data_IF_286820361808
#
_entry.id   IF_286820361808
#
_cell.length_a   1.000
_cell.length_b   1.000
_cell.length_c   1.000
_cell.angle_alpha   90.00
_cell.angle_beta   90.00
_cell.angle_gamma   90.00
#
_symmetry.space_group_name_H-M   'P 1'
#
loop_
_entity.id
_entity.type
_entity.pdbx_description
1 polymer ?
#
# COMPACT_ATOMS: atom_id res chain seq x y z
N UNK A 1 -12.60 4.29 -2.37
CA UNK A 1 -13.73 3.14 -1.90
C UNK A 1 -15.27 3.23 -1.11
N UNK A 2 -15.86 2.03 -1.09
CA UNK A 2 -17.17 1.99 -0.12
C UNK A 2 -16.41 2.08 1.18
N UNK A 3 -15.51 1.87 2.18
CA UNK A 3 -14.79 2.16 3.43
C UNK A 3 -14.15 3.79 3.59
N UNK A 4 -14.11 4.53 2.14
CA UNK A 4 -13.78 5.93 2.29
C UNK A 4 -15.24 6.45 2.32
N UNK A 5 -16.39 6.57 1.85
CA UNK A 5 -17.49 7.15 2.05
C UNK A 5 -17.72 6.54 3.19
N UNK A 6 -17.42 5.91 4.04
CA UNK A 6 -18.05 5.58 5.13
C UNK A 6 -16.53 6.64 6.37
N UNK A 7 -15.61 5.87 6.53
CA UNK A 7 -14.71 6.89 7.16
C UNK A 7 -14.34 8.25 6.65
N UNK A 8 -13.92 8.35 5.82
CA UNK A 8 -13.74 9.76 5.22
C UNK A 8 -14.10 10.96 5.00
N UNK A 9 -15.62 10.69 4.02
CA UNK A 9 -16.73 11.09 3.56
C UNK A 9 -17.58 12.06 4.57
N UNK A 10 -17.60 11.67 6.03
CA UNK A 10 -18.31 12.49 7.23
C UNK A 10 -17.33 14.08 7.32
N UNK A 11 -15.77 13.65 6.98
CA UNK A 11 -14.64 14.71 7.37
C UNK A 11 -14.00 15.02 5.93
N UNK A 12 -14.17 14.90 5.06
CA UNK A 12 -13.63 15.09 4.12
C UNK A 12 -14.13 15.39 2.69
N UNK A 13 -14.64 16.15 2.45
CA UNK A 13 -15.81 16.97 1.48
C UNK A 13 -15.03 16.48 -0.20
N UNK A 14 -14.29 16.24 -0.42
CA UNK A 14 -13.72 15.90 -1.72
C UNK A 14 -14.13 14.18 -2.02
N UNK A 15 -13.62 13.50 -0.58
CA UNK A 15 -14.51 12.50 -0.66
C UNK A 15 -15.99 12.42 -0.49
N UNK A 16 -16.72 12.68 -0.21
CA UNK A 16 -17.75 12.91 0.15
C UNK A 16 -18.54 13.18 -1.56
N UNK A 17 -18.11 14.17 -2.39
CA UNK A 17 -17.97 14.65 -3.54
C UNK A 17 -17.57 13.35 -4.59
N UNK A 18 -16.76 12.78 -4.32
CA UNK A 18 -16.23 11.61 -5.38
C UNK A 18 -17.48 9.68 -5.17
N UNK A 19 -17.36 9.42 -3.78
CA UNK A 19 -18.01 8.70 -3.46
C UNK A 19 -19.42 8.30 -3.37
N UNK A 20 -20.39 7.45 -3.63
CA UNK A 20 -21.83 6.82 -2.71
C UNK A 20 -21.85 5.86 -2.36
N UNK A 21 -22.63 5.68 -2.15
CA UNK A 21 -22.83 4.47 -1.19
C UNK A 21 -23.05 3.49 -2.60
N UNK A 22 -22.99 3.96 -3.32
CA UNK A 22 -23.29 2.66 -5.14
C UNK A 22 -21.66 3.26 -5.41
N UNK A 23 -20.79 3.37 -5.12
CA UNK A 23 -20.02 2.79 -5.94
C UNK A 23 -18.84 1.97 -5.41
N UNK A 24 -19.24 0.80 -5.29
CA UNK A 24 -18.89 -0.58 -5.19
C UNK A 24 -19.39 -0.95 -6.26
N UNK A 25 -18.31 -1.29 -7.56
CA UNK A 25 -18.66 -2.65 -8.79
C UNK A 25 -17.62 -3.28 -8.35
N UNK A 26 -17.71 -4.71 -8.98
CA UNK A 26 -17.10 -5.95 -9.01
C UNK A 26 -16.18 -6.58 -10.06
N UNK A 27 -16.39 -5.35 -11.18
CA UNK A 27 -15.05 -4.68 -11.75
C UNK A 27 -13.91 -3.79 -11.06
N UNK A 28 -14.26 -2.55 -10.83
CA UNK A 28 -13.32 -2.10 -9.49
C UNK A 28 -12.51 -3.02 -8.46
N UNK A 29 -13.02 -3.67 -7.97
CA UNK A 29 -12.56 -4.68 -6.81
C UNK A 29 -11.60 -5.48 -7.58
N UNK A 30 -12.10 -6.58 -9.03
CA UNK A 30 -11.30 -7.19 -9.20
C UNK A 30 -9.94 -6.11 -9.77
N UNK A 31 -10.08 -5.29 -10.12
CA UNK A 31 -8.85 -4.14 -10.29
C UNK A 31 -7.88 -3.93 -9.98
N UNK A 32 -8.76 -3.74 -8.51
CA UNK A 32 -7.67 -3.44 -7.30
C UNK A 32 -7.10 -4.70 -6.71
N UNK A 33 -7.31 -5.79 -6.82
CA UNK A 33 -7.32 -7.07 -6.35
C UNK A 33 -6.16 -7.28 -6.86
N UNK A 34 -6.15 -7.17 -8.31
CA UNK A 34 -5.29 -7.80 -9.38
C UNK A 34 -3.90 -6.32 -9.56
N UNK A 35 -4.37 -5.48 -9.79
CA UNK A 35 -3.22 -4.50 -10.25
C UNK A 35 -2.67 -3.89 -8.83
N UNK A 36 -3.33 -3.53 -7.35
CA UNK A 36 -2.76 -3.44 -5.97
C UNK A 36 -2.28 -4.73 -5.58
N UNK A 37 -2.87 -6.07 -5.55
CA UNK A 37 -2.44 -7.13 -5.10
C UNK A 37 -1.47 -7.79 -5.86
N UNK A 38 -1.16 -7.72 -6.62
CA UNK A 38 -0.12 -8.38 -7.73
C UNK A 38 0.80 -7.26 -7.96
N UNK A 39 0.67 -6.19 -9.13
CA UNK A 39 1.24 -5.07 -9.76
C UNK A 39 2.04 -4.56 -8.98
N UNK A 40 1.57 -3.87 -7.92
CA UNK A 40 2.10 -3.28 -7.08
C UNK A 40 3.00 -4.03 -6.22
N UNK A 41 2.65 -4.92 -5.59
CA UNK A 41 3.84 -5.65 -5.12
C UNK A 41 4.72 -6.48 -6.05
N UNK A 42 4.76 -6.44 -6.88
CA UNK A 42 6.26 -7.09 -7.83
C UNK A 42 6.66 -5.70 -7.65
N UNK A 43 6.30 -4.27 -8.74
CA UNK A 43 7.15 -3.25 -8.48
C UNK A 43 7.30 -3.23 -7.26
N UNK A 44 7.32 -3.09 -6.09
CA UNK A 44 7.48 -2.57 -5.05
C UNK A 44 8.16 -3.01 -4.06
N UNK A 45 8.15 -4.41 -4.06
CA UNK A 45 8.36 -5.28 -2.96
C UNK A 45 9.57 -6.48 -4.08
N UNK A 46 9.25 -7.05 -4.67
CA UNK A 46 9.94 -8.44 -5.94
C UNK A 46 11.09 -6.85 -6.29
N UNK A 47 11.17 -5.68 -6.84
CA UNK A 47 11.67 -4.78 -7.49
C UNK A 47 12.50 -3.64 -6.48
N UNK A 48 11.68 -3.04 -6.04
CA UNK A 48 12.30 -1.80 -5.37
C UNK A 48 12.86 -1.87 -3.92
N UNK A 49 11.87 -2.67 -2.78
CA UNK A 49 12.32 -2.74 -2.00
C UNK A 49 13.78 -3.92 -1.57
N UNK A 50 13.82 -5.08 -2.62
CA UNK A 50 15.24 -6.23 -2.73
C UNK A 50 16.14 -5.10 -3.25
N UNK A 51 15.86 -4.07 -4.79
CA UNK A 51 16.70 -3.54 -4.67
C UNK A 51 17.45 -2.64 -3.62
N UNK A 52 16.93 -2.31 -2.96
CA UNK A 52 17.05 -1.21 -1.72
C UNK A 52 17.61 -2.08 -0.46
N UNK A 53 17.44 -3.51 0.21
CA UNK A 53 18.26 -4.03 0.31
C UNK A 53 19.56 -4.46 -0.23
N UNK A 54 19.46 -4.85 -1.21
CA UNK A 54 21.08 -4.64 -2.16
C UNK A 54 21.98 -4.01 -2.23
N UNK A 55 21.43 -2.53 -2.47
CA UNK A 55 22.33 -1.43 -2.41
C UNK A 55 23.23 -1.17 -0.59
N UNK A 56 21.86 -1.29 0.42
CA UNK A 56 22.31 -1.75 1.74
C UNK A 56 23.31 -2.97 1.69
N UNK A 57 23.17 -3.80 1.55
CA UNK A 57 24.48 -4.99 1.35
C UNK A 57 25.37 -4.73 0.82
N UNK A 58 25.01 -4.05 -0.52
CA UNK A 58 26.74 -3.70 -0.87
C UNK A 58 27.40 -2.23 -0.21
N UNK A 59 27.01 -1.97 0.49
CA UNK A 59 27.70 -0.95 1.79
C UNK A 59 28.44 -1.66 2.76
N UNK A 60 28.60 -2.99 3.07
CA UNK A 60 29.35 -4.13 3.53
C UNK A 60 30.73 -4.09 2.78
N UNK A 61 30.62 -4.06 1.87
CA UNK A 61 32.22 -4.18 1.30
C UNK A 61 32.81 -5.36 1.05
N UNK A 62 33.96 -6.26 1.09
CA UNK A 62 34.19 -7.44 0.91
C UNK A 62 34.60 -8.34 1.81
N UNK A 63 33.78 -7.71 3.55
CA UNK A 63 33.86 -8.12 4.36
C UNK A 63 32.44 -8.89 5.00
N UNK A 64 31.86 -9.38 3.57
CA UNK A 64 30.36 -10.37 3.91
C UNK A 64 30.60 -11.24 4.01
N UNK A 65 31.57 -12.19 3.74
CA UNK A 65 31.71 -13.89 4.04
C UNK A 65 30.49 -14.44 3.73
N UNK A 66 29.91 -15.17 4.74
CA UNK A 66 28.98 -15.82 4.79
C UNK A 66 27.52 -15.22 6.15
N UNK A 67 27.90 -14.18 6.28
CA UNK A 67 26.97 -13.97 7.07
C UNK A 67 25.90 -13.00 6.53
N UNK A 68 24.13 -13.62 7.24
CA UNK A 68 23.38 -13.14 7.11
C UNK A 68 23.47 -11.83 6.46
N UNK A 69 22.47 -11.20 6.12
CA UNK A 69 21.60 -9.85 5.61
C UNK A 69 21.52 -9.59 7.23
N UNK A 70 21.99 -8.26 7.56
CA UNK A 70 20.84 -7.53 9.02
C UNK A 70 19.77 -7.42 8.78
N UNK A 71 19.01 -7.97 10.18
CA UNK A 71 17.64 -7.49 10.11
C UNK A 71 16.97 -6.03 9.76
N UNK A 72 17.86 -5.20 10.06
CA UNK A 72 17.87 -3.86 9.99
C UNK A 72 17.87 -2.96 9.03
N UNK A 73 18.51 -3.95 8.36
CA UNK A 73 18.61 -3.50 6.29
C UNK A 73 17.38 -3.75 6.17
N UNK A 74 16.72 -4.55 5.74
CA UNK A 74 15.27 -4.57 5.66
C UNK A 74 13.99 -3.98 6.24
N UNK A 75 14.24 -3.65 7.66
CA UNK A 75 13.52 -2.84 8.34
C UNK A 75 13.53 -1.44 7.56
N UNK A 76 14.67 -0.58 7.41
CA UNK A 76 14.98 0.25 6.76
C UNK A 76 14.74 0.58 5.41
N UNK A 77 15.20 -0.28 4.70
CA UNK A 77 14.86 -0.53 3.09
C UNK A 77 12.99 -0.28 2.99
N UNK A 78 12.35 -1.21 3.94
CA UNK A 78 11.09 -1.18 3.72
C UNK A 78 10.56 -0.03 4.41
N UNK A 79 10.63 0.57 5.20
CA UNK A 79 10.80 2.21 5.62
C UNK A 79 10.80 2.95 4.46
N UNK A 80 11.17 3.21 3.81
CA UNK A 80 11.53 3.94 2.88
C UNK A 80 10.66 3.28 1.37
N UNK A 81 10.45 1.97 1.08
CA UNK A 81 9.72 1.72 0.41
C UNK A 81 8.36 1.70 0.75
N UNK A 82 7.93 1.65 1.46
CA UNK A 82 6.35 2.41 2.47
C UNK A 82 6.43 3.72 2.17
N UNK A 83 7.29 4.09 2.43
CA UNK A 83 7.19 6.32 2.39
C UNK A 83 6.84 6.55 0.41
N UNK A 84 8.01 5.89 -0.09
CA UNK A 84 7.93 6.08 -1.75
C UNK A 84 6.64 5.76 -1.81
N UNK A 85 5.95 4.65 -1.79
CA UNK A 85 4.64 3.79 -2.08
C UNK A 85 3.50 5.22 -1.71
N UNK A 86 3.45 5.34 -0.48
CA UNK A 86 2.30 6.47 -0.21
C UNK A 86 2.63 8.00 -0.73
N UNK A 87 4.11 8.30 -1.00
CA UNK A 87 4.16 9.72 -2.01
C UNK A 87 3.70 9.26 -3.37
N UNK A 88 3.86 8.13 -4.07
CA UNK A 88 3.50 7.57 -5.24
C UNK A 88 2.18 7.43 -5.25
N UNK A 89 1.32 7.58 -4.67
CA UNK A 89 -0.39 7.70 -4.11
C UNK A 89 -0.67 8.77 -4.79
N UNK A 90 0.04 9.76 -4.45
CA UNK A 90 -0.37 11.51 -4.35
C UNK A 90 -0.81 11.78 -5.63
N UNK A 91 -0.03 11.98 -6.67
CA UNK A 91 -1.17 11.96 -8.03
C UNK A 91 -2.07 11.17 -8.43
N UNK A 92 -2.36 9.76 -8.10
CA UNK A 92 -3.15 9.07 -8.24
C UNK A 92 -4.88 10.24 -7.15
N UNK A 93 -4.24 10.36 -6.08
CA UNK A 93 -4.93 10.79 -5.33
C UNK A 93 -5.34 12.47 -5.95
N UNK A 94 -4.69 13.04 -6.07
CA UNK A 94 -5.11 14.19 -6.84
C UNK A 94 -5.82 14.53 -7.94
N UNK A 95 -5.91 12.69 -8.81
CA UNK A 95 -6.37 12.65 -9.59
C UNK A 95 -8.05 12.31 -9.24
N UNK A 96 -8.16 11.59 -8.64
CA UNK A 96 -9.51 11.03 -7.93
C UNK A 96 -10.37 12.15 -7.31
N UNK A 97 -9.69 13.67 -6.46
CA UNK A 97 -10.10 13.89 -5.20
C UNK A 97 -9.80 15.72 -5.65
N UNK A 98 -9.11 15.67 -6.93
CA UNK A 98 -9.13 17.00 -7.39
C UNK A 98 -7.70 17.91 -6.32
N UNK A 99 -7.48 18.87 -5.57
CA UNK A 99 -6.58 19.35 -4.89
C UNK A 99 -6.23 18.82 -3.66
N UNK A 100 -5.12 18.49 -2.96
CA UNK A 100 -4.57 17.66 -2.12
C UNK A 100 -4.47 18.58 -1.21
N UNK A 101 -5.52 18.42 0.13
CA UNK A 101 -5.85 19.01 1.17
C UNK A 101 -4.85 18.12 2.01
N UNK A 102 -4.36 18.97 3.76
CA UNK A 102 -3.53 18.18 4.72
C UNK A 102 -4.42 16.82 5.00
N UNK A 103 -5.91 16.72 5.22
CA UNK A 103 -6.40 15.41 5.69
C UNK A 103 -6.38 14.85 4.29
N UNK A 104 -6.44 14.71 3.19
CA UNK A 104 -6.26 13.88 1.99
C UNK A 104 -4.79 13.30 2.18
N UNK A 105 -4.12 14.25 2.44
CA UNK A 105 -2.56 13.98 2.28
C UNK A 105 -2.24 12.74 3.75
N UNK A 106 -3.01 13.27 5.04
CA UNK A 106 -3.17 12.30 6.15
C UNK A 106 -3.49 11.28 5.79
N UNK A 107 -4.61 10.87 5.06
CA UNK A 107 -5.41 9.73 4.70
C UNK A 107 -4.46 9.09 3.70
N UNK A 108 -3.90 9.32 2.94
CA UNK A 108 -2.73 8.70 1.92
C UNK A 108 -2.22 8.08 2.21
N UNK A 109 -1.12 8.98 3.33
CA UNK A 109 -0.01 8.45 3.79
C UNK A 109 -0.33 7.13 4.83
N UNK A 110 -1.52 7.22 5.79
CA UNK A 110 -1.75 6.66 6.19
C UNK A 110 -2.39 5.37 5.42
N UNK A 111 -3.24 5.19 4.91
CA UNK A 111 -3.61 3.94 3.85
C UNK A 111 -2.78 3.27 3.07
N UNK A 112 -1.50 3.80 2.36
CA UNK A 112 -0.99 3.72 2.04
C UNK A 112 0.92 3.09 2.43
N UNK A 113 0.97 3.96 3.63
CA UNK A 113 2.27 3.88 4.25
C UNK A 113 2.12 2.66 5.84
N UNK A 114 1.07 2.90 6.01
CA UNK A 114 0.94 2.06 6.96
C UNK A 114 0.88 0.39 6.65
N UNK A 115 -0.35 0.28 5.55
CA UNK A 115 -0.13 -0.85 5.07
C UNK A 115 1.36 -1.27 4.48
N UNK A 116 2.11 -0.65 3.28
CA UNK A 116 2.63 -0.62 2.90
C UNK A 116 3.53 -1.49 3.70
N UNK A 117 4.49 -1.22 4.29
CA UNK A 117 4.88 -1.13 5.47
C UNK A 117 4.57 -2.73 6.21
N UNK A 118 3.06 -3.29 6.48
CA UNK A 118 3.16 -3.96 6.92
C UNK A 118 3.07 -5.36 5.63
N UNK A 119 3.09 -4.81 4.50
CA UNK A 119 3.23 -5.92 2.92
C UNK A 119 4.21 -6.06 2.99
N UNK A 120 5.16 -4.83 3.30
CA UNK A 120 7.18 -5.24 2.93
C UNK A 120 7.38 -5.80 4.39
N UNK A 121 7.02 -6.28 5.26
CA UNK A 121 7.32 -7.03 6.42
C UNK A 121 6.54 -8.60 6.01
N UNK A 122 5.39 -8.54 5.27
CA UNK A 122 5.22 -9.84 5.29
C UNK A 122 6.42 -10.50 3.75
N UNK A 123 6.43 -9.50 3.12
CA UNK A 123 7.13 -9.73 1.95
C UNK A 123 8.54 -10.31 2.58
N UNK A 124 9.24 -9.49 3.54
CA UNK A 124 10.69 -10.02 4.12
C UNK A 124 10.41 -11.25 5.14
N UNK A 125 9.09 -11.59 5.29
CA UNK A 125 9.14 -13.09 6.74
C UNK A 125 8.71 -14.18 6.31
N UNK A 126 7.94 -14.03 4.93
CA UNK A 126 6.82 -15.23 4.45
C UNK A 126 6.80 -15.25 2.90
N UNK A 127 7.76 -14.12 2.17
CA UNK A 127 7.64 -13.78 0.32
C UNK A 127 7.08 -13.29 -0.26
N UNK A 128 6.73 -13.01 -1.29
CA UNK A 128 6.11 -12.72 -1.89
C UNK A 128 4.39 -12.57 -2.15
N UNK A 129 4.68 -13.59 -2.41
CA UNK A 129 2.65 -13.99 -2.74
C UNK A 129 1.79 -13.93 -1.54
N UNK A 130 2.65 -13.86 0.31
CA UNK A 130 1.86 -13.57 1.06
C UNK A 130 1.43 -12.19 0.91
N UNK A 131 2.48 -11.23 0.98
CA UNK A 131 2.00 -9.68 0.32
C UNK A 131 1.13 -9.51 -0.49
N UNK A 132 1.06 -10.36 -1.78
CA UNK A 132 0.42 -9.93 -2.42
C UNK A 132 -1.12 -10.25 -2.07
N UNK A 133 -1.46 -11.79 -1.73
CA UNK A 133 -2.42 -12.45 -0.95
C UNK A 133 -3.16 -10.79 -0.18
N UNK A 134 -2.46 -10.76 1.29
CA UNK A 134 -2.53 -9.61 1.98
C UNK A 134 -3.27 -8.01 1.49
N UNK A 135 -2.15 -7.89 0.49
CA UNK A 135 -2.47 -6.56 0.10
C UNK A 135 -4.18 -6.90 -0.82
N UNK A 136 -4.26 -7.84 -2.03
CA UNK A 136 -5.32 -8.34 -2.26
C UNK A 136 -6.57 -8.43 -1.25
N UNK A 137 -6.73 -9.06 -0.63
CA UNK A 137 -7.70 -8.63 0.74
C UNK A 137 -7.81 -7.71 1.21
N UNK A 138 -7.28 -6.58 1.67
CA UNK A 138 -7.27 -5.24 1.79
C UNK A 138 -7.77 -4.55 1.12
N UNK A 139 -8.20 -4.67 -0.48
CA UNK A 139 -9.11 -4.43 -1.31
C UNK A 139 -10.92 -5.35 -1.04
N UNK A 140 -10.55 -6.36 -0.62
CA UNK A 140 -11.71 -7.21 -0.59
C UNK A 140 -12.64 -6.70 0.85
N UNK A 141 -11.56 -6.68 1.84
CA UNK A 141 -12.32 -6.07 3.18
C UNK A 141 -12.78 -4.83 2.74
N UNK A 142 -12.29 -3.79 2.26
CA UNK A 142 -12.30 -2.83 2.24
C UNK A 142 -13.37 -2.16 1.26
N UNK A 143 -13.96 -2.88 0.66
CA UNK A 143 -15.11 -2.80 -0.54
C UNK A 143 -16.05 -3.77 0.00
N UNK A 144 -16.14 -5.01 0.24
CA UNK A 144 -17.07 -5.52 0.42
C UNK A 144 -17.64 -5.97 1.64
N UNK A 145 -16.40 -6.03 3.06
CA UNK A 145 -17.22 -6.43 4.32
C UNK A 145 -18.51 -4.92 4.47
N UNK A 146 -17.99 -3.83 4.26
CA UNK A 146 -18.24 -2.65 4.39
C UNK A 146 -19.92 -2.48 3.69
N UNK A 147 -20.12 -3.46 2.35
CA UNK A 147 -21.32 -3.18 1.61
C UNK A 147 -22.27 -4.37 2.19
N UNK A 148 -21.57 -5.31 2.61
CA UNK A 148 -22.52 -6.35 3.31
C UNK A 148 -22.36 -7.06 4.79
N UNK A 149 -22.01 -6.19 5.66
CA UNK A 149 -22.02 -6.94 6.70
C UNK A 149 -22.18 -4.92 7.96
N UNK A 150 -21.34 -3.96 7.47
CA UNK A 150 -22.06 -2.90 8.73
C UNK A 150 -22.90 -2.21 8.18
N UNK A 151 -23.62 -2.82 7.16
CA UNK A 151 -24.57 -2.05 6.83
C UNK A 151 -26.17 -3.16 6.66
#
# INVERSE_FOLDING_TARGET
>A
MISDYYLFAPRIAQVQAAYTKESFTLISLLFSMLYGGIIEEIMLRFFFLSLLVLILDMTRGGNRGNKPIPAWFHLLANFIAALIFALGHLPATKMAFGEITSLLLVRTLLLNGVLGFVFGLLYWKKGLQYAMLAHALTHLFNQAIFRFIIL
#
